data_IF_295367196714
#
_entry.id   IF_295367196714
#
_cell.length_a   1.000
_cell.length_b   1.000
_cell.length_c   1.000
_cell.angle_alpha   90.00
_cell.angle_beta   90.00
_cell.angle_gamma   90.00
#
_symmetry.space_group_name_H-M   'P 1'
#
loop_
_entity.id
_entity.type
_entity.pdbx_description
1 polymer ?
#
# COMPACT_ATOMS: atom_id res chain seq x y z
N UNK A 1 -2.81 15.94 19.77
CA UNK A 1 -3.83 15.22 20.13
C UNK A 1 -3.52 13.45 18.70
N UNK A 2 -2.61 12.77 18.86
CA UNK A 2 -2.08 11.86 17.29
C UNK A 2 -1.06 10.78 17.43
N UNK A 3 -0.58 10.17 18.97
CA UNK A 3 0.01 8.96 18.98
C UNK A 3 -0.17 7.75 17.70
N UNK A 4 -1.70 7.59 18.44
CA UNK A 4 -2.04 5.81 17.93
C UNK A 4 -2.55 6.52 16.09
N UNK A 5 -2.82 7.38 15.52
CA UNK A 5 -3.12 7.52 14.04
C UNK A 5 -1.94 7.52 13.27
N UNK A 6 -0.87 7.98 13.71
CA UNK A 6 0.70 7.73 13.33
C UNK A 6 1.60 6.39 13.16
N UNK A 7 0.75 5.71 14.11
CA UNK A 7 1.70 4.53 14.48
C UNK A 7 0.72 3.84 13.13
N UNK A 8 -0.76 3.91 12.88
CA UNK A 8 -1.15 2.92 12.10
C UNK A 8 -0.89 3.20 10.58
N UNK A 9 -1.06 4.55 10.58
CA UNK A 9 -0.57 4.86 8.97
C UNK A 9 0.94 4.53 8.73
N UNK A 10 2.26 4.66 9.83
CA UNK A 10 3.27 3.71 9.54
C UNK A 10 3.11 2.58 9.05
N UNK A 11 1.95 1.71 10.11
CA UNK A 11 2.10 0.05 10.27
C UNK A 11 1.65 0.12 8.27
N UNK A 12 0.54 0.79 8.33
CA UNK A 12 -0.23 0.49 6.76
C UNK A 12 1.22 0.54 5.74
N UNK A 13 1.99 2.04 5.81
CA UNK A 13 2.54 2.16 4.78
C UNK A 13 4.12 0.89 4.61
N UNK A 14 4.35 0.04 5.96
CA UNK A 14 5.16 -1.14 6.06
C UNK A 14 4.62 -2.08 5.11
N UNK A 15 3.42 -2.78 5.65
CA UNK A 15 2.59 -3.51 4.32
C UNK A 15 2.65 -2.97 2.98
N UNK A 16 2.67 -2.18 3.04
CA UNK A 16 2.23 -1.38 1.26
C UNK A 16 3.33 -1.79 0.50
N UNK A 17 4.36 -1.36 1.60
CA UNK A 17 6.14 -1.11 0.90
C UNK A 17 6.54 -2.55 0.54
N UNK A 18 6.23 -3.63 1.34
CA UNK A 18 6.08 -4.93 1.04
C UNK A 18 5.86 -5.53 0.06
N UNK A 19 4.44 -5.15 -0.30
CA UNK A 19 3.65 -5.87 -1.12
C UNK A 19 4.04 -5.52 -2.88
N UNK A 20 4.18 -3.86 -2.25
CA UNK A 20 4.52 -2.91 -3.70
C UNK A 20 5.52 -3.96 -4.33
N UNK A 21 6.79 -4.69 -3.34
CA UNK A 21 8.02 -5.10 -4.26
C UNK A 21 7.68 -6.31 -5.19
N UNK A 22 6.65 -7.03 -5.19
CA UNK A 22 5.77 -8.15 -5.65
C UNK A 22 5.13 -7.15 -6.93
N UNK A 23 4.91 -6.06 -7.36
CA UNK A 23 3.52 -5.60 -7.92
C UNK A 23 4.00 -5.64 -9.29
N UNK A 24 5.19 -5.90 -9.27
CA UNK A 24 5.69 -6.18 -10.73
C UNK A 24 6.11 -7.67 -11.64
N UNK A 25 5.69 -8.42 -10.68
CA UNK A 25 5.52 -10.10 -10.96
C UNK A 25 4.39 -10.07 -11.74
N UNK A 26 4.65 -11.16 -12.67
CA UNK A 26 3.53 -11.66 -13.62
C UNK A 26 2.38 -12.08 -12.14
N UNK A 27 2.37 -13.33 -11.56
CA UNK A 27 1.60 -13.64 -10.52
C UNK A 27 1.51 -13.12 -9.21
N UNK A 28 0.97 -11.63 -9.00
CA UNK A 28 1.05 -10.88 -8.05
C UNK A 28 0.86 -11.86 -6.79
N UNK A 29 -0.78 -12.05 -6.90
CA UNK A 29 -1.32 -12.60 -5.70
C UNK A 29 -0.48 -13.85 -5.48
N UNK A 30 -0.08 -14.75 -6.13
CA UNK A 30 0.61 -15.50 -5.63
C UNK A 30 2.12 -15.74 -4.89
N UNK A 31 2.50 -14.41 -5.40
CA UNK A 31 3.90 -13.90 -4.76
C UNK A 31 3.73 -13.52 -3.40
N UNK A 32 2.22 -12.95 -2.95
CA UNK A 32 2.08 -12.09 -2.20
C UNK A 32 1.71 -13.45 -0.61
N UNK A 33 1.70 -14.26 -1.30
CA UNK A 33 1.07 -15.64 -0.40
C UNK A 33 2.09 -16.41 -0.09
N UNK A 34 3.33 -16.53 -0.94
CA UNK A 34 4.49 -17.03 -0.76
C UNK A 34 5.17 -16.43 -0.12
N UNK A 35 4.88 -15.13 0.35
CA UNK A 35 5.66 -14.32 1.37
C UNK A 35 4.97 -14.14 2.61
N UNK A 36 3.93 -14.98 3.19
CA UNK A 36 3.04 -14.94 4.16
C UNK A 36 2.44 -13.78 4.15
N UNK A 37 2.12 -12.56 3.32
CA UNK A 37 1.19 -11.80 3.30
C UNK A 37 -0.28 -12.05 2.93
N UNK A 38 -0.83 -11.72 3.66
CA UNK A 38 -2.18 -11.64 4.00
C UNK A 38 -2.96 -10.21 2.48
N UNK A 39 -4.19 -10.60 1.31
CA UNK A 39 -3.97 -9.88 0.20
C UNK A 39 -5.35 -9.25 1.68
N UNK A 40 -6.05 -9.41 2.41
CA UNK A 40 -6.74 -8.38 3.07
C UNK A 40 -6.20 -7.62 3.69
N UNK A 41 -4.84 -8.02 4.12
CA UNK A 41 -4.08 -6.78 5.58
C UNK A 41 -3.81 -5.91 4.37
N UNK A 42 -3.27 -6.25 3.07
CA UNK A 42 -2.74 -5.17 2.07
C UNK A 42 -4.17 -3.78 1.83
N UNK A 43 -5.06 -4.87 1.08
CA UNK A 43 -6.38 -3.89 0.96
C UNK A 43 -6.76 -3.37 1.51
N UNK A 44 -7.09 -3.50 2.83
CA UNK A 44 -7.10 -2.89 4.36
C UNK A 44 -6.07 -1.45 4.60
N UNK A 45 -4.41 -1.74 4.28
CA UNK A 45 -3.30 -0.87 4.68
C UNK A 45 -3.87 0.57 3.44
N UNK A 46 -4.05 -0.06 2.19
CA UNK A 46 -4.11 0.68 1.33
C UNK A 46 -5.50 1.88 1.31
N UNK A 47 -6.57 1.03 2.09
CA UNK A 47 -7.95 1.97 2.24
C UNK A 47 -7.50 2.97 3.18
N UNK A 48 -6.91 2.11 4.46
CA UNK A 48 -6.54 3.15 5.79
C UNK A 48 -5.67 4.35 4.80
N UNK A 49 -4.54 4.20 4.12
CA UNK A 49 -3.83 5.26 3.52
C UNK A 49 -4.46 6.11 2.80
N UNK A 50 -5.53 5.93 1.83
CA UNK A 50 -6.46 6.55 1.26
C UNK A 50 -7.63 7.44 2.39
N UNK A 51 -7.83 6.89 3.25
CA UNK A 51 -8.80 8.00 4.34
C UNK A 51 -8.05 8.71 4.88
N UNK A 52 -7.04 8.74 5.33
CA UNK A 52 -5.70 9.48 5.57
C UNK A 52 -5.13 10.27 4.98
N UNK A 53 -5.35 10.33 3.57
CA UNK A 53 -4.99 11.20 3.05
C UNK A 53 -3.74 10.68 1.97
N UNK A 54 -3.15 10.01 2.70
CA UNK A 54 -1.76 9.72 2.40
C UNK A 54 -1.09 9.00 0.69
N UNK A 55 -2.23 8.71 0.30
CA UNK A 55 -2.94 7.77 -1.33
C UNK A 55 -4.14 8.04 -2.01
N UNK A 56 -4.05 8.01 -3.50
CA UNK A 56 -5.43 7.64 -3.91
C UNK A 56 -5.24 6.23 -4.64
N UNK A 57 -5.94 5.78 -4.60
CA UNK A 57 -6.24 4.10 -5.07
C UNK A 57 -6.72 4.70 -6.18
N UNK A 58 -6.20 3.97 -7.51
CA UNK A 58 -6.58 4.01 -8.95
C UNK A 58 -7.75 3.26 -9.00
N UNK A 59 -8.79 3.62 -9.45
CA UNK A 59 -10.06 3.23 -9.89
C UNK A 59 -9.98 2.93 -11.60
N UNK A 60 -11.04 1.72 -11.81
CA UNK A 60 -11.76 1.50 -13.10
C UNK A 60 -12.47 2.60 -13.27
N UNK A 61 -13.06 2.79 -15.18
CA UNK A 61 -14.21 3.08 -15.19
C UNK A 61 -15.34 3.00 -14.49
N UNK A 62 -15.58 1.90 -13.90
CA UNK A 62 -16.74 1.03 -12.92
C UNK A 62 -16.92 1.31 -11.46
N UNK A 63 -15.19 2.24 -10.90
CA UNK A 63 -15.40 2.58 -9.86
C UNK A 63 -14.52 1.29 -8.72
N UNK A 64 -14.21 0.39 -9.71
CA UNK A 64 -13.66 -1.10 -9.18
C UNK A 64 -12.09 -0.56 -8.32
N UNK A 65 -11.76 -0.59 -7.35
CA UNK A 65 -10.41 -0.31 -6.67
C UNK A 65 -9.66 -1.32 -7.01
N UNK A 66 -8.47 -0.68 -8.03
CA UNK A 66 -7.13 -1.20 -8.73
C UNK A 66 -6.15 -1.38 -7.81
N UNK A 67 -5.82 -2.22 -6.71
CA UNK A 67 -5.24 -2.35 -6.00
C UNK A 67 -3.21 -2.89 -6.33
N UNK A 68 -3.91 -3.18 -7.15
CA UNK A 68 -2.33 -3.96 -7.87
C UNK A 68 -1.41 -2.73 -8.56
N UNK A 69 -2.23 -2.21 -9.53
CA UNK A 69 -1.99 -1.14 -10.29
C UNK A 69 -1.52 0.16 -9.52
N UNK A 70 -1.96 0.12 -8.68
CA UNK A 70 -1.98 1.56 -6.74
C UNK A 70 -0.60 1.14 -6.42
N UNK A 71 -0.15 -0.53 -6.28
CA UNK A 71 1.24 -1.22 -5.86
C UNK A 71 2.25 -0.75 -6.52
N UNK A 72 1.90 -0.99 -8.08
CA UNK A 72 2.87 -0.94 -9.31
C UNK A 72 3.53 0.75 -9.19
N UNK A 73 2.50 1.40 -9.00
CA UNK A 73 2.53 2.92 -9.34
C UNK A 73 3.28 3.68 -7.90
N UNK A 74 3.53 3.15 -6.74
CA UNK A 74 3.94 3.26 -5.16
C UNK A 74 5.52 2.54 -5.60
N UNK A 75 5.48 1.51 -6.06
CA UNK A 75 6.80 0.93 -6.54
C UNK A 75 7.73 2.08 -7.32
N UNK A 76 7.17 2.39 -8.72
CA UNK A 76 7.27 3.30 -9.43
C UNK A 76 8.02 4.43 -9.10
N UNK A 77 7.35 5.13 -7.97
CA UNK A 77 7.41 6.43 -7.16
C UNK A 77 7.39 6.34 -5.90
N UNK A 78 8.86 5.86 -5.12
CA UNK A 78 9.02 5.79 -4.19
C UNK A 78 8.78 7.02 -2.93
N UNK A 79 9.04 8.20 -3.78
CA UNK A 79 9.18 9.45 -3.05
C UNK A 79 7.92 9.62 -1.79
N UNK A 80 6.70 9.21 -2.38
CA UNK A 80 5.84 9.51 -1.28
C UNK A 80 6.42 8.15 0.19
N UNK A 81 6.73 7.67 -0.28
CA UNK A 81 7.03 6.26 0.46
C UNK A 81 8.15 6.65 2.02
N UNK A 82 9.19 7.36 1.17
CA UNK A 82 10.59 7.77 1.97
C UNK A 82 9.96 8.87 3.25
N UNK A 83 9.12 9.81 2.68
CA UNK A 83 8.93 11.25 3.25
C UNK A 83 8.07 10.14 4.58
N UNK A 84 7.41 9.30 5.06
CA UNK A 84 6.87 8.87 6.09
C UNK A 84 8.38 8.03 7.29
N UNK A 85 9.35 7.40 6.04
CA UNK A 85 9.90 6.51 7.06
C UNK A 85 11.25 7.57 7.32
N UNK A 86 11.48 8.63 7.34
CA UNK A 86 12.08 9.27 7.74
C UNK A 86 11.63 10.69 8.88
N UNK A 87 10.57 10.47 9.49
CA UNK A 87 9.98 11.00 10.12
C UNK A 87 9.55 10.34 11.43
N UNK A 88 11.45 9.79 11.66
CA UNK A 88 11.24 8.97 12.65
C UNK A 88 12.42 9.50 14.01
#
# INVERSE_FOLDING_TARGET
MTGAKDVKIKRSWKIVREASRYSLSGNFWEEVKRASLKEKEIKNALVLLEEAGEIRIKRAKDGRKLYVLTLRDIRRNPVKLDRWLTKG
#
